data_IF_445505089452
#
_entry.id   IF_445505089452
#
_cell.length_a   1.000
_cell.length_b   1.000
_cell.length_c   1.000
_cell.angle_alpha   90.00
_cell.angle_beta   90.00
_cell.angle_gamma   90.00
#
_symmetry.space_group_name_H-M   'P 1'
#
loop_
_entity.id
_entity.type
_entity.pdbx_description
1 polymer ?
#
# COMPACT_ATOMS: atom_id res chain seq x y z
N UNK A 1 -29.55 -4.85 6.01
CA UNK A 1 -29.30 -6.51 5.51
C UNK A 1 -27.79 -6.36 5.11
N UNK A 2 -27.87 -5.41 3.67
CA UNK A 2 -26.26 -5.98 3.19
C UNK A 2 -25.01 -4.65 4.10
N UNK A 3 -25.53 -3.80 4.69
CA UNK A 3 -24.36 -2.86 5.63
C UNK A 3 -23.82 -3.48 7.00
N UNK A 4 -24.85 -4.68 7.36
CA UNK A 4 -24.41 -5.42 8.66
C UNK A 4 -23.45 -6.73 7.93
N UNK A 5 -23.88 -6.99 6.82
CA UNK A 5 -22.58 -8.11 6.46
C UNK A 5 -21.29 -7.71 5.58
N UNK A 6 -21.37 -6.36 5.21
CA UNK A 6 -20.46 -5.24 4.96
C UNK A 6 -19.39 -5.30 6.40
N UNK A 7 -20.24 -4.99 7.32
CA UNK A 7 -19.34 -4.62 8.51
C UNK A 7 -19.01 -5.85 9.81
N UNK A 8 -19.39 -7.16 9.17
CA UNK A 8 -19.11 -8.41 9.96
C UNK A 8 -18.06 -8.83 8.63
N UNK A 9 -17.79 -9.05 7.61
CA UNK A 9 -16.95 -8.77 6.69
C UNK A 9 -15.74 -8.04 7.09
N UNK A 10 -15.64 -6.96 7.62
CA UNK A 10 -14.70 -6.00 7.89
C UNK A 10 -14.15 -6.18 9.24
N UNK A 11 -15.11 -6.65 10.14
CA UNK A 11 -14.10 -6.45 11.35
C UNK A 11 -14.11 -8.66 11.23
N UNK A 12 -14.40 -9.43 10.42
CA UNK A 12 -13.42 -10.84 10.22
C UNK A 12 -12.23 -10.29 9.35
N UNK A 13 -11.79 -9.57 8.66
CA UNK A 13 -10.51 -9.15 7.90
C UNK A 13 -9.48 -8.62 8.55
N UNK A 14 -10.26 -7.65 9.50
CA UNK A 14 -9.51 -7.20 10.67
C UNK A 14 -8.57 -7.99 11.77
N UNK A 15 -9.41 -9.09 11.97
CA UNK A 15 -9.43 -10.12 13.19
C UNK A 15 -8.01 -11.16 12.51
N UNK A 16 -8.11 -11.08 11.29
CA UNK A 16 -7.46 -12.11 10.19
C UNK A 16 -6.02 -11.55 10.20
N UNK A 17 -6.14 -10.09 10.12
CA UNK A 17 -5.31 -9.31 9.96
C UNK A 17 -4.09 -9.15 11.19
N UNK A 18 -4.91 -9.06 11.93
CA UNK A 18 -4.16 -8.56 13.16
C UNK A 18 -4.25 -10.53 14.59
N UNK A 19 -4.65 -11.57 14.17
CA UNK A 19 -4.41 -12.78 14.53
C UNK A 19 -3.92 -13.59 13.70
N UNK A 20 -2.53 -14.40 14.56
CA UNK A 20 -2.20 -14.10 15.78
C UNK A 20 -1.38 -13.06 15.89
N UNK A 21 -1.63 -12.20 16.39
CA UNK A 21 -0.85 -10.76 17.33
C UNK A 21 1.26 -11.28 17.33
N UNK A 22 1.60 -10.30 17.44
CA UNK A 22 2.94 -10.49 17.68
C UNK A 22 3.66 -11.32 19.29
N UNK A 23 4.64 -12.42 18.92
CA UNK A 23 5.23 -13.10 20.14
C UNK A 23 5.15 -12.01 21.12
N UNK A 24 4.82 -12.26 22.67
CA UNK A 24 5.91 -11.47 23.70
C UNK A 24 7.01 -11.17 23.31
N UNK A 25 8.44 -12.06 23.15
CA UNK A 25 9.46 -12.20 22.41
C UNK A 25 9.84 -11.19 21.71
N UNK A 26 9.28 -11.04 20.65
CA UNK A 26 9.20 -10.16 19.39
C UNK A 26 9.17 -9.16 19.90
N UNK A 27 8.27 -8.55 20.86
CA UNK A 27 7.74 -6.88 20.89
C UNK A 27 8.91 -6.37 22.08
N UNK A 28 9.36 -7.50 22.58
CA UNK A 28 10.12 -6.89 23.51
C UNK A 28 12.08 -6.86 23.36
N UNK A 29 12.05 -7.15 22.09
CA UNK A 29 13.25 -7.51 21.13
C UNK A 29 12.91 -5.79 20.73
N UNK A 30 11.46 -5.60 20.06
CA UNK A 30 11.26 -4.17 19.12
C UNK A 30 11.72 -3.09 20.74
N UNK A 31 10.96 -3.09 21.90
CA UNK A 31 11.30 -2.45 23.15
C UNK A 31 12.81 -1.91 23.12
N UNK A 32 12.96 -3.19 23.40
CA UNK A 32 14.84 -3.20 23.36
C UNK A 32 15.44 -1.86 22.47
N UNK A 33 15.71 -2.42 21.54
CA UNK A 33 15.90 -1.42 20.20
C UNK A 33 15.32 -0.20 20.39
N UNK A 34 14.30 0.17 20.85
CA UNK A 34 13.35 1.63 21.10
C UNK A 34 14.29 2.19 21.80
N UNK A 35 14.41 1.25 23.41
CA UNK A 35 15.47 1.97 24.41
C UNK A 35 16.79 2.31 23.83
N UNK A 36 17.52 1.53 23.42
CA UNK A 36 18.39 1.43 22.98
C UNK A 36 18.90 3.06 21.92
N UNK A 37 17.90 2.89 21.31
CA UNK A 37 17.88 4.59 20.47
C UNK A 37 17.93 5.72 21.30
N UNK A 38 16.81 5.28 22.21
CA UNK A 38 16.59 6.47 23.08
C UNK A 38 17.90 6.90 24.03
N UNK A 39 18.85 5.84 24.27
CA UNK A 39 20.21 5.95 24.68
C UNK A 39 21.04 6.41 24.06
N UNK A 40 21.09 5.98 22.47
CA UNK A 40 21.77 6.75 22.03
C UNK A 40 21.84 7.91 21.71
N UNK A 41 20.83 8.74 21.52
CA UNK A 41 20.06 10.15 21.13
C UNK A 41 20.81 10.61 23.00
N UNK A 42 20.41 10.24 23.95
CA UNK A 42 20.94 10.71 25.17
C UNK A 42 22.40 10.87 25.33
N UNK A 43 22.80 10.03 25.12
CA UNK A 43 24.23 9.84 25.31
C UNK A 43 25.21 10.65 23.99
N UNK A 44 24.41 11.15 22.95
CA UNK A 44 25.02 11.86 21.90
C UNK A 44 24.47 13.80 22.20
N UNK A 45 23.49 13.41 22.78
CA UNK A 45 23.50 15.33 23.51
C UNK A 45 24.09 15.04 25.21
N UNK A 46 24.76 14.70 25.76
CA UNK A 46 26.38 15.14 26.47
C UNK A 46 27.26 16.26 26.51
N UNK A 47 26.80 16.98 26.82
CA UNK A 47 27.14 18.42 26.68
C UNK A 47 26.74 18.92 26.20
N UNK A 48 25.60 19.03 25.91
CA UNK A 48 24.86 19.80 24.60
C UNK A 48 23.73 20.64 25.53
N UNK A 49 23.67 21.96 25.21
CA UNK A 49 22.71 23.35 26.14
C UNK A 49 21.11 22.27 25.99
N UNK A 50 21.17 21.76 25.19
CA UNK A 50 19.31 21.36 24.75
C UNK A 50 19.06 20.22 25.79
N UNK A 51 20.36 19.36 26.32
CA UNK A 51 20.03 17.94 26.81
C UNK A 51 18.73 18.21 27.54
N UNK A 52 18.76 18.39 28.69
CA UNK A 52 17.91 19.12 29.52
C UNK A 52 15.87 19.25 28.91
N UNK A 53 16.20 20.47 27.56
CA UNK A 53 15.18 19.93 27.16
C UNK A 53 14.38 18.80 25.82
N UNK A 54 15.67 18.34 25.58
CA UNK A 54 15.29 17.31 25.20
C UNK A 54 15.30 15.92 25.40
N UNK A 55 15.42 15.57 26.96
CA UNK A 55 15.05 14.32 27.32
C UNK A 55 14.37 14.04 29.17
N UNK A 56 14.25 13.52 29.39
CA UNK A 56 13.61 12.74 30.42
C UNK A 56 12.20 12.75 30.05
N UNK A 57 10.82 13.33 30.69
CA UNK A 57 9.71 13.46 30.58
C UNK A 57 9.21 14.62 28.93
N UNK A 58 10.07 15.38 28.86
CA UNK A 58 9.94 16.15 27.55
C UNK A 58 10.30 15.25 26.16
N UNK A 59 10.88 13.91 26.01
CA UNK A 59 10.99 13.34 24.89
C UNK A 59 10.24 12.98 24.33
N UNK A 60 9.36 12.38 24.85
CA UNK A 60 7.51 12.16 23.90
C UNK A 60 7.06 13.50 23.50
N UNK A 61 6.75 14.45 23.85
CA UNK A 61 6.74 15.92 23.54
C UNK A 61 7.19 16.44 22.59
N UNK A 62 8.09 16.14 22.72
CA UNK A 62 9.41 16.69 21.60
C UNK A 62 9.26 16.00 20.18
N UNK A 63 9.61 14.31 20.30
CA UNK A 63 9.27 13.85 19.30
C UNK A 63 8.02 13.71 18.01
N UNK A 64 6.40 14.29 18.98
CA UNK A 64 5.14 14.75 18.68
C UNK A 64 5.45 15.63 17.89
N UNK A 65 6.33 16.80 18.81
CA UNK A 65 6.49 18.02 18.03
C UNK A 65 7.28 18.43 16.81
N UNK A 66 8.21 17.39 16.67
CA UNK A 66 8.81 17.05 15.42
C UNK A 66 8.32 16.47 14.68
N UNK A 67 7.34 15.55 14.35
CA UNK A 67 6.60 14.86 13.67
C UNK A 67 5.51 15.85 13.29
N UNK A 68 4.56 16.66 14.07
CA UNK A 68 3.78 17.33 13.57
C UNK A 68 4.31 19.06 12.98
N UNK A 69 5.64 19.17 13.31
CA UNK A 69 6.02 20.16 12.69
C UNK A 69 6.38 19.78 11.38
N UNK A 70 7.01 18.54 10.80
CA UNK A 70 7.53 18.22 9.68
C UNK A 70 6.34 17.83 8.78
N UNK A 71 5.17 17.73 9.53
CA UNK A 71 3.83 16.88 8.74
C UNK A 71 3.17 18.33 8.44
N UNK A 72 2.90 19.70 8.96
CA UNK A 72 2.56 20.67 8.46
C UNK A 72 3.07 21.03 8.04
N UNK A 73 5.06 21.28 7.80
CA UNK A 73 5.23 21.50 6.33
C UNK A 73 5.41 20.91 5.26
N UNK A 74 5.20 19.80 5.41
CA UNK A 74 4.91 19.28 3.52
C UNK A 74 3.68 19.33 3.47
N UNK A 75 2.80 19.99 4.16
CA UNK A 75 1.19 20.46 3.86
C UNK A 75 1.22 21.59 3.74
N UNK A 76 2.36 22.21 4.07
CA UNK A 76 2.28 24.50 3.31
C UNK A 76 2.48 24.04 2.12
N UNK A 77 1.60 24.90 1.08
CA UNK A 77 1.97 25.35 -0.28
C UNK A 77 2.63 26.48 0.17
N UNK A 78 3.90 26.51 -0.80
CA UNK A 78 4.52 27.68 -1.15
C UNK A 78 5.63 28.33 -0.23
N UNK A 79 6.38 29.10 -0.14
CA UNK A 79 7.43 29.82 0.81
C UNK A 79 6.46 30.30 2.14
N UNK A 80 5.35 31.58 1.84
CA UNK A 80 4.74 31.84 2.62
C UNK A 80 3.81 30.58 3.74
N UNK A 81 3.20 29.64 3.61
CA UNK A 81 2.82 28.63 3.64
C UNK A 81 4.02 28.18 4.96
N UNK A 82 5.38 27.80 4.52
CA UNK A 82 5.92 27.04 5.12
C UNK A 82 6.58 28.49 6.47
N UNK A 83 6.85 29.76 6.23
CA UNK A 83 6.45 30.55 7.14
C UNK A 83 5.63 30.80 7.94
N UNK A 84 4.40 30.76 8.33
CA UNK A 84 3.00 31.03 8.67
C UNK A 84 3.50 29.61 9.91
N UNK A 85 3.94 28.46 9.06
CA UNK A 85 3.61 26.98 10.03
C UNK A 85 4.92 27.35 10.52
N UNK A 86 6.12 27.97 10.26
CA UNK A 86 7.52 28.07 11.52
C UNK A 86 7.19 29.44 12.73
N UNK A 87 5.84 30.47 12.18
CA UNK A 87 5.60 31.34 13.38
C UNK A 87 4.65 30.35 14.38
N UNK A 88 3.69 29.48 13.89
CA UNK A 88 2.70 28.75 14.98
C UNK A 88 3.27 27.95 15.92
N UNK A 89 4.34 27.63 15.37
CA UNK A 89 5.07 26.09 15.85
C UNK A 89 6.11 27.27 16.85
N UNK A 90 6.73 28.37 16.69
CA UNK A 90 7.14 29.12 17.72
C UNK A 90 6.97 29.75 18.69
N UNK A 91 5.56 29.94 18.22
CA UNK A 91 4.64 30.73 19.44
C UNK A 91 3.84 29.17 20.21
N UNK A 92 4.13 27.93 20.02
CA UNK A 92 3.27 27.20 20.52
C UNK A 92 4.77 26.52 21.68
N UNK A 93 5.28 26.67 21.34
CA UNK A 93 6.55 25.62 21.89
C UNK A 93 8.08 26.59 21.77
N UNK A 94 8.47 27.82 22.42
CA UNK A 94 9.69 28.47 22.39
C UNK A 94 10.90 27.55 22.41
N UNK A 95 11.04 26.61 23.16
CA UNK A 95 11.74 25.96 23.91
C UNK A 95 12.82 24.62 22.73
N UNK A 96 11.45 23.92 22.35
CA UNK A 96 11.19 23.23 21.69
C UNK A 96 11.59 23.26 19.93
N UNK A 97 11.30 24.64 19.53
CA UNK A 97 11.63 25.24 18.05
C UNK A 97 12.70 25.29 17.75
N UNK A 98 13.98 25.55 18.29
CA UNK A 98 14.92 25.37 18.16
C UNK A 98 16.06 23.68 17.65
N UNK A 99 15.33 22.86 18.34
CA UNK A 99 15.29 22.05 17.78
C UNK A 99 14.97 21.21 17.02
N UNK A 100 14.00 21.87 16.46
CA UNK A 100 13.25 21.57 14.95
C UNK A 100 13.51 22.62 13.26
N UNK A 101 13.76 23.60 14.04
CA UNK A 101 14.34 24.69 13.30
C UNK A 101 15.63 25.34 13.85
N UNK A 102 16.70 24.75 13.92
CA UNK A 102 17.88 25.25 14.11
C UNK A 102 18.37 26.95 13.71
N UNK A 103 18.80 27.71 14.75
CA UNK A 103 18.99 29.07 14.56
C UNK A 103 19.98 29.43 13.73
N UNK A 104 20.72 29.97 12.46
CA UNK A 104 21.80 30.08 12.34
C UNK A 104 23.11 30.66 13.17
N UNK A 105 23.88 29.38 13.27
CA UNK A 105 25.10 30.00 14.46
C UNK A 105 25.40 29.02 15.30
N UNK A 106 23.91 28.48 15.92
CA UNK A 106 23.44 27.69 17.11
C UNK A 106 24.28 26.15 16.56
N UNK A 107 25.50 25.82 17.12
CA UNK A 107 26.15 24.38 16.51
C UNK A 107 25.24 23.45 17.52
N UNK A 108 24.95 23.82 18.48
CA UNK A 108 24.27 22.55 19.57
C UNK A 108 22.69 22.44 19.40
N UNK A 109 22.35 23.47 18.70
CA UNK A 109 20.58 23.28 18.30
C UNK A 109 20.93 22.09 17.09
N UNK A 110 21.69 22.86 16.20
CA UNK A 110 21.93 21.83 15.16
C UNK A 110 22.56 20.62 15.52
N UNK A 111 23.57 19.89 16.34
CA UNK A 111 23.35 18.57 16.85
C UNK A 111 22.44 17.96 17.00
N UNK A 112 21.40 18.42 18.34
CA UNK A 112 20.11 18.45 18.83
C UNK A 112 19.14 17.75 17.84
N UNK A 113 19.03 18.90 16.73
CA UNK A 113 18.33 18.57 15.69
C UNK A 113 18.89 17.14 14.86
N UNK A 114 19.78 17.65 14.27
CA UNK A 114 20.27 16.00 13.73
C UNK A 114 20.00 14.59 14.78
N UNK A 115 20.16 14.78 15.58
CA UNK A 115 20.18 13.40 16.69
C UNK A 115 18.65 13.46 16.79
N UNK A 116 18.00 14.16 17.19
CA UNK A 116 16.38 13.84 17.10
C UNK A 116 16.43 13.55 15.58
N UNK A 117 16.42 13.50 14.62
CA UNK A 117 16.04 13.35 13.15
C UNK A 117 16.25 11.62 13.11
N UNK A 118 17.64 11.44 13.33
CA UNK A 118 18.43 10.24 13.66
C UNK A 118 17.32 9.26 14.46
N UNK A 119 17.02 9.76 15.69
CA UNK A 119 15.84 9.17 16.57
C UNK A 119 14.06 8.90 16.12
N UNK A 120 14.19 9.96 15.57
CA UNK A 120 12.44 9.69 15.05
C UNK A 120 12.59 9.14 14.06
N UNK A 121 13.38 9.07 12.95
CA UNK A 121 13.55 7.45 11.62
C UNK A 121 13.79 6.51 12.67
N UNK A 122 14.98 6.70 13.34
CA UNK A 122 14.75 4.63 14.02
C UNK A 122 13.68 4.26 14.57
N UNK A 123 13.04 5.55 15.29
CA UNK A 123 11.70 5.07 16.03
C UNK A 123 10.62 4.89 14.60
N UNK A 124 10.24 5.46 13.55
CA UNK A 124 9.52 5.24 12.74
C UNK A 124 9.67 4.18 12.06
N UNK A 125 11.06 3.60 11.72
CA UNK A 125 11.69 2.33 11.12
C UNK A 125 10.82 1.54 12.21
N UNK A 126 11.41 0.91 13.69
CA UNK A 126 10.69 -0.15 14.47
C UNK A 126 8.83 -0.02 14.39
N UNK A 127 8.74 1.14 14.25
CA UNK A 127 7.35 1.06 14.10
C UNK A 127 6.86 0.39 12.84
N UNK A 128 7.56 0.59 11.66
CA UNK A 128 6.78 -0.09 10.44
C UNK A 128 7.42 -1.31 10.38
N UNK A 129 8.87 -1.81 10.86
CA UNK A 129 9.15 -3.07 10.97
C UNK A 129 8.19 -3.95 12.17
N UNK A 130 7.93 -3.59 13.11
CA UNK A 130 7.01 -4.26 14.15
C UNK A 130 5.45 -4.51 13.05
N UNK A 131 4.72 -3.48 12.58
CA UNK A 131 3.73 -3.58 11.67
C UNK A 131 3.63 -4.74 10.48
N UNK A 132 4.91 -4.26 9.53
CA UNK A 132 5.24 -5.46 8.97
C UNK A 132 5.17 -7.07 9.45
N UNK A 133 6.33 -7.06 10.49
CA UNK A 133 5.96 -8.41 11.06
C UNK A 133 4.98 -8.93 11.29
N UNK A 134 3.76 -8.26 12.22
CA UNK A 134 2.86 -8.80 12.52
C UNK A 134 1.64 -8.46 11.55
N UNK A 135 1.52 -8.12 10.32
CA UNK A 135 0.91 -8.52 9.21
C UNK A 135 1.84 -9.75 8.62
N UNK A 136 2.79 -9.87 8.45
CA UNK A 136 3.01 -10.94 7.78
C UNK A 136 3.49 -12.37 8.47
N UNK A 137 3.26 -12.67 10.13
CA UNK A 137 2.67 -13.31 11.16
C UNK A 137 1.58 -13.65 11.27
N UNK A 138 0.21 -13.13 10.83
CA UNK A 138 -0.76 -12.97 10.25
C UNK A 138 -1.95 -13.71 9.98
N UNK A 139 -2.76 -14.57 10.05
CA UNK A 139 -3.56 -15.55 9.12
C UNK A 139 -3.68 -14.74 7.65
N UNK A 140 -3.72 -13.61 7.52
CA UNK A 140 -4.01 -13.08 6.26
C UNK A 140 -2.72 -13.05 5.36
N UNK A 141 -2.03 -12.74 6.56
CA UNK A 141 -0.04 -12.72 5.54
C UNK A 141 0.11 -14.25 5.44
N UNK A 142 -0.43 -15.42 6.30
CA UNK A 142 0.20 -16.55 6.03
C UNK A 142 -0.49 -17.39 4.53
N UNK A 143 -2.01 -16.58 4.05
CA UNK A 143 -2.69 -16.81 3.13
C UNK A 143 -2.28 -16.25 1.77
N UNK A 144 -1.80 -14.58 1.83
CA UNK A 144 -0.86 -14.10 0.87
C UNK A 144 0.44 -14.45 0.46
N UNK A 145 1.11 -15.55 1.78
CA UNK A 145 2.34 -15.97 1.09
C UNK A 145 2.07 -17.11 0.54
N UNK A 146 1.04 -18.15 0.78
CA UNK A 146 0.24 -19.41 0.04
C UNK A 146 0.12 -19.14 -1.08
N UNK A 147 -0.43 -17.82 -1.55
CA UNK A 147 -0.82 -17.85 -2.93
C UNK A 147 0.22 -17.04 -3.68
N UNK A 148 1.22 -16.56 -3.41
CA UNK A 148 2.50 -15.84 -4.00
C UNK A 148 3.10 -16.71 -5.02
N UNK A 149 3.26 -18.37 -5.10
CA UNK A 149 3.58 -19.27 -6.13
C UNK A 149 2.88 -18.95 -7.36
N UNK A 150 1.29 -18.54 -7.29
CA UNK A 150 0.59 -18.47 -8.03
C UNK A 150 0.66 -17.55 -8.41
N UNK A 151 1.02 -16.28 -7.62
CA UNK A 151 0.41 -14.55 -8.25
C UNK A 151 2.05 -13.86 -8.76
N UNK A 152 2.93 -15.01 -8.38
CA UNK A 152 4.38 -14.19 -9.10
C UNK A 152 4.62 -13.89 -10.21
N UNK A 153 3.58 -14.91 -11.22
CA UNK A 153 4.06 -14.52 -12.55
C UNK A 153 3.16 -13.28 -13.03
N UNK A 154 2.04 -13.22 -12.07
CA UNK A 154 1.93 -11.31 -12.26
C UNK A 154 2.46 -10.52 -11.90
N UNK A 155 3.49 -10.68 -11.28
CA UNK A 155 4.75 -10.11 -10.17
C UNK A 155 4.29 -9.74 -9.18
N UNK A 156 3.02 -9.92 -8.87
CA UNK A 156 2.47 -9.95 -7.17
C UNK A 156 3.58 -10.71 -5.96
N UNK A 157 3.50 -10.18 -5.27
CA UNK A 157 4.36 -10.34 -4.13
C UNK A 157 3.14 -10.78 -2.76
N UNK A 158 3.45 -11.08 -1.06
CA UNK A 158 2.93 -11.91 -0.47
C UNK A 158 2.18 -9.95 0.26
N UNK A 159 2.95 -9.08 0.20
CA UNK A 159 2.20 -7.51 0.20
C UNK A 159 1.10 -7.33 -0.83
N UNK A 160 1.25 -7.12 -1.54
CA UNK A 160 0.59 -7.35 -3.04
C UNK A 160 -0.94 -7.91 -2.83
N UNK A 161 -0.71 -9.46 -2.48
CA UNK A 161 -1.77 -10.38 -2.08
C UNK A 161 -2.85 -10.16 -1.09
N UNK A 162 -1.85 -9.72 0.35
CA UNK A 162 -3.09 -9.21 1.19
C UNK A 162 -3.99 -8.10 0.79
N UNK A 163 -2.99 -6.97 0.26
CA UNK A 163 -3.84 -5.92 -0.35
C UNK A 163 -4.92 -6.37 -1.46
N UNK A 164 -4.94 -7.06 -2.11
CA UNK A 164 -5.80 -8.31 -2.66
C UNK A 164 -7.06 -8.74 -1.95
N UNK A 165 -6.85 -9.26 -1.26
CA UNK A 165 -7.71 -10.36 -0.37
C UNK A 165 -8.52 -9.15 0.91
N UNK A 166 -7.48 -7.79 0.99
CA UNK A 166 -8.54 -7.02 1.84
C UNK A 166 -9.06 -5.83 1.36
N UNK A 167 -8.70 -5.95 0.31
CA UNK A 167 -9.70 -5.07 -1.66
C UNK A 167 -10.64 -6.05 -1.61
N UNK A 168 -11.26 -7.22 -1.22
CA UNK A 168 -12.49 -8.35 -1.33
C UNK A 168 -13.62 -7.56 -0.65
N UNK A 169 -13.15 -7.02 0.61
CA UNK A 169 -14.04 -6.38 1.05
C UNK A 169 -14.46 -4.87 0.72
N UNK A 170 -13.83 -4.36 0.91
CA UNK A 170 -13.91 -2.74 0.03
C UNK A 170 -12.75 -2.59 -0.92
N UNK A 171 -13.26 -2.01 -2.11
CA UNK A 171 -12.44 -2.05 -3.42
C UNK A 171 -11.39 -0.69 -3.57
N UNK A 172 -11.88 0.32 -2.08
CA UNK A 172 -11.69 1.80 -2.07
C UNK A 172 -10.20 1.10 -1.08
N UNK A 173 -10.05 0.28 0.04
CA UNK A 173 -9.36 0.15 1.05
C UNK A 173 -8.11 -0.61 0.44
N UNK A 174 -8.17 -0.88 -0.60
CA UNK A 174 -6.96 -1.29 -1.63
C UNK A 174 -5.81 -0.45 -1.56
N UNK A 175 -5.65 0.29 -2.17
CA UNK A 175 -4.77 1.92 -2.03
C UNK A 175 -4.49 1.99 -0.57
N UNK A 176 -5.43 2.20 0.28
CA UNK A 176 -5.13 2.48 1.53
C UNK A 176 -3.89 1.61 2.54
N UNK A 177 -4.78 -0.03 2.19
CA UNK A 177 -3.63 -0.81 2.48
C UNK A 177 -2.32 -1.20 1.64
N UNK A 178 -2.32 -0.93 0.61
CA UNK A 178 -1.20 -0.75 -0.21
C UNK A 178 0.02 0.18 0.56
N UNK A 179 -0.60 1.43 1.00
CA UNK A 179 -0.14 2.73 1.25
C UNK A 179 0.49 2.46 2.46
N UNK A 180 -0.24 1.43 3.29
CA UNK A 180 0.43 1.26 4.84
C UNK A 180 1.59 -0.08 4.56
N UNK A 181 1.30 -1.02 3.58
CA UNK A 181 2.56 -1.76 3.69
C UNK A 181 3.56 -1.26 3.03
N UNK A 182 3.70 -0.56 2.04
CA UNK A 182 4.70 -0.10 1.01
C UNK A 182 5.51 1.26 1.96
N UNK A 183 4.60 1.21 3.11
CA UNK A 183 5.05 2.65 4.01
C UNK A 183 6.17 2.63 4.76
N UNK A 184 7.47 2.09 4.26
CA UNK A 184 8.68 1.43 5.47
C UNK A 184 9.59 2.72 5.06
N UNK A 185 9.84 3.46 3.94
CA UNK A 185 10.83 4.63 3.81
C UNK A 185 10.06 5.67 4.73
N UNK A 186 11.13 6.58 5.30
CA UNK A 186 11.28 7.86 5.87
C UNK A 186 11.41 9.26 4.73
N UNK A 187 10.87 9.20 3.54
CA UNK A 187 10.65 9.72 2.71
C UNK A 187 9.39 10.34 2.50
N UNK A 188 8.80 11.02 3.00
CA UNK A 188 7.09 11.36 2.96
C UNK A 188 7.08 12.20 2.02
N UNK A 189 8.68 13.02 1.07
CA UNK A 189 7.71 12.89 0.17
C UNK A 189 7.62 12.10 -1.95
N UNK A 190 8.82 10.46 -0.94
CA UNK A 190 8.16 9.88 -2.08
C UNK A 190 6.80 9.13 -2.47
N UNK A 191 6.08 9.21 -3.64
CA UNK A 191 4.86 8.80 -3.60
C UNK A 191 4.55 6.94 -3.72
N UNK A 192 3.35 6.95 -3.35
CA UNK A 192 3.38 5.44 -2.87
C UNK A 192 4.02 4.19 -4.37
N UNK A 193 4.00 5.30 -5.55
CA UNK A 193 4.40 4.82 -7.02
C UNK A 193 5.55 4.62 -6.85
N UNK A 194 6.66 5.55 -6.44
CA UNK A 194 8.04 5.44 -6.23
C UNK A 194 8.65 4.58 -4.77
N UNK A 195 7.54 4.28 -3.73
CA UNK A 195 8.66 3.42 -2.85
C UNK A 195 8.12 2.16 -3.56
N UNK A 196 6.78 1.58 -3.85
CA UNK A 196 6.64 0.04 -5.31
C UNK A 196 7.29 -0.23 -5.56
N UNK A 197 7.97 1.45 -6.55
CA UNK A 197 9.24 1.14 -7.78
C UNK A 197 10.46 0.58 -6.96
N UNK A 198 11.01 1.60 -5.59
CA UNK A 198 11.97 1.26 -5.09
C UNK A 198 12.15 0.00 -4.76
N UNK A 199 11.28 -0.56 -3.67
CA UNK A 199 10.89 -2.21 -3.26
C UNK A 199 11.10 -3.15 -4.71
N UNK A 200 10.51 -2.94 -5.49
CA UNK A 200 10.70 -3.67 -6.95
C UNK A 200 11.79 -3.56 -7.75
N UNK A 201 12.71 -2.18 -7.72
CA UNK A 201 13.67 -2.38 -8.97
C UNK A 201 14.61 -3.44 -8.71
N UNK A 202 14.96 -4.07 -7.48
CA UNK A 202 15.85 -4.71 -7.32
C UNK A 202 15.44 -6.06 -7.84
N UNK A 203 14.22 -5.87 -8.60
CA UNK A 203 13.79 -7.04 -9.95
C UNK A 203 13.75 -6.54 -10.97
N UNK A 204 13.65 -5.07 -11.44
CA UNK A 204 13.89 -4.54 -12.67
C UNK A 204 12.34 -4.68 -13.69
N UNK A 205 11.10 -4.74 -12.91
CA UNK A 205 9.87 -4.38 -13.93
C UNK A 205 9.41 -3.46 -13.34
N UNK A 206 9.41 -2.59 -12.46
CA UNK A 206 8.29 -1.94 -11.93
C UNK A 206 7.22 -1.26 -12.74
N UNK A 207 7.25 -0.75 -13.74
CA UNK A 207 6.75 -0.27 -14.49
C UNK A 207 5.55 -0.98 -15.31
N UNK A 208 5.86 -2.87 -15.40
CA UNK A 208 5.53 -4.09 -16.10
C UNK A 208 4.42 -4.12 -14.98
N UNK A 209 4.68 -4.49 -13.36
CA UNK A 209 3.81 -4.39 -12.31
C UNK A 209 2.52 -3.99 -12.55
N UNK A 210 3.03 -2.41 -12.50
CA UNK A 210 1.83 -1.52 -12.01
C UNK A 210 0.70 -1.93 -13.25
N UNK A 211 1.15 -2.25 -14.65
CA UNK A 211 0.31 -1.97 -15.85
C UNK A 211 -0.16 -3.38 -15.38
N UNK A 212 0.50 -4.61 -14.71
CA UNK A 212 -0.31 -5.84 -14.74
C UNK A 212 -1.36 -5.53 -13.03
N UNK A 213 -1.18 -4.74 -12.62
CA UNK A 213 -2.00 -4.70 -10.98
C UNK A 213 -3.36 -3.92 -11.51
N UNK A 214 -3.16 -2.84 -12.37
CA UNK A 214 -3.78 -2.02 -13.13
C UNK A 214 -4.83 -2.97 -13.65
N UNK A 215 -4.62 -3.77 -14.39
CA UNK A 215 -5.25 -4.79 -15.04
C UNK A 215 -5.98 -5.94 -14.64
N UNK A 216 -5.32 -6.42 -13.65
CA UNK A 216 -5.84 -7.23 -12.58
C UNK A 216 -7.16 -6.27 -11.70
N UNK A 217 -6.82 -5.60 -11.53
CA UNK A 217 -7.71 -4.29 -10.58
C UNK A 217 -8.97 -4.55 -11.17
N UNK A 218 -8.87 -3.76 -13.01
CA UNK A 218 -9.87 -3.50 -13.65
C UNK A 218 -10.60 -5.03 -13.68
N UNK A 219 -9.86 -5.82 -14.05
CA UNK A 219 -10.86 -7.46 -14.36
C UNK A 219 -11.24 -8.21 -12.93
N UNK A 220 -10.91 -7.57 -11.91
CA UNK A 220 -10.98 -8.47 -10.06
C UNK A 220 -12.77 -8.49 -9.93
N UNK A 221 -12.45 -9.65 -9.42
CA UNK A 221 -14.39 -9.89 -9.06
C UNK A 221 -15.08 -8.63 -8.06
N UNK A 222 -16.38 -8.55 -8.58
CA UNK A 222 -16.58 -8.10 -7.74
C UNK A 222 -16.79 -7.70 -5.97
N UNK A 223 -16.89 -6.57 -5.60
CA UNK A 223 -16.95 -6.39 -4.21
C UNK A 223 -18.22 -7.10 -3.32
N UNK A 224 -17.66 -8.18 -2.16
CA UNK A 224 -18.47 -9.12 -1.46
C UNK A 224 -19.88 -9.25 -1.13
N UNK A 225 -20.28 -7.38 -1.30
CA UNK A 225 -21.65 -6.91 -1.45
C UNK A 225 -22.20 -7.23 -2.59
N UNK A 226 -22.00 -7.22 -3.85
CA UNK A 226 -22.08 -8.05 -5.13
C UNK A 226 -22.28 -8.86 -5.51
N UNK A 227 -21.50 -9.87 -4.54
CA UNK A 227 -20.99 -11.21 -4.80
C UNK A 227 -22.47 -11.46 -3.92
N UNK A 228 -22.51 -11.21 -2.84
CA UNK A 228 -23.96 -12.05 -1.96
C UNK A 228 -25.07 -11.30 -3.05
N UNK A 229 -25.28 -9.92 -3.58
CA UNK A 229 -26.22 -9.87 -4.11
C UNK A 229 -26.62 -10.96 -5.61
N UNK A 230 -25.33 -11.61 -6.26
CA UNK A 230 -25.69 -12.55 -7.07
C UNK A 230 -26.26 -13.82 -6.49
N UNK A 231 -26.20 -14.13 -5.36
CA UNK A 231 -26.61 -15.26 -4.91
C UNK A 231 -28.08 -14.83 -4.53
N UNK A 232 -28.38 -13.71 -3.80
CA UNK A 232 -29.77 -13.30 -3.33
C UNK A 232 -30.63 -13.24 -4.70
N UNK A 233 -30.61 -13.06 -5.78
CA UNK A 233 -31.33 -12.87 -6.85
C UNK A 233 -31.04 -14.04 -7.97
N UNK A 234 -29.86 -14.66 -8.09
CA UNK A 234 -29.74 -16.52 -8.64
C UNK A 234 -30.42 -17.35 -7.86
N UNK A 235 -30.63 -17.20 -6.58
CA UNK A 235 -30.21 -18.53 -5.46
C UNK A 235 -29.71 -19.17 -5.28
N UNK A 236 -28.80 -19.28 -6.16
CA UNK A 236 -27.96 -20.48 -6.52
C UNK A 236 -25.99 -19.81 -5.84
N UNK A 237 -25.73 -20.81 -5.12
CA UNK A 237 -24.24 -20.55 -4.77
C UNK A 237 -23.30 -20.93 -5.75
N UNK A 238 -23.86 -21.60 -6.78
CA UNK A 238 -22.99 -21.99 -8.11
C UNK A 238 -22.91 -20.85 -8.95
N UNK A 239 -23.30 -19.78 -9.20
CA UNK A 239 -23.52 -18.35 -9.46
C UNK A 239 -22.76 -17.50 -8.94
N UNK A 240 -22.87 -17.81 -7.75
CA UNK A 240 -22.11 -16.64 -6.52
C UNK A 240 -20.58 -17.38 -7.24
N UNK A 241 -20.21 -18.61 -6.68
CA UNK A 241 -18.65 -19.27 -6.85
C UNK A 241 -18.52 -18.32 -8.47
N UNK A 242 -19.04 -18.63 -9.36
CA UNK A 242 -18.68 -18.34 -10.32
C UNK A 242 -17.73 -17.02 -10.96
N UNK A 243 -19.15 -15.90 -10.33
CA UNK A 243 -18.84 -14.16 -10.38
C UNK A 243 -17.64 -14.10 -9.18
N UNK A 244 -17.22 -14.86 -8.68
CA UNK A 244 -15.74 -14.88 -7.94
C UNK A 244 -14.79 -15.48 -8.60
N UNK A 245 -14.71 -16.77 -9.42
CA UNK A 245 -13.78 -17.26 -9.56
C UNK A 245 -13.84 -17.08 -10.98
N UNK A 246 -14.25 -17.02 -11.84
CA UNK A 246 -13.93 -16.52 -13.55
C UNK A 246 -13.20 -15.10 -13.79
N UNK A 247 -13.90 -14.00 -12.91
CA UNK A 247 -12.90 -12.99 -13.02
C UNK A 247 -11.51 -12.73 -12.49
N UNK A 248 -11.59 -13.25 -11.39
CA UNK A 248 -10.13 -13.92 -10.49
C UNK A 248 -9.33 -14.47 -11.70
N UNK A 249 -9.22 -15.54 -12.02
CA UNK A 249 -8.87 -16.62 -13.28
C UNK A 249 -8.41 -15.89 -14.24
N UNK A 250 -9.35 -14.74 -15.03
CA UNK A 250 -9.42 -14.09 -16.18
C UNK A 250 -8.44 -13.19 -16.11
N UNK A 251 -8.61 -12.41 -14.73
CA UNK A 251 -7.47 -10.96 -14.20
C UNK A 251 -6.50 -11.50 -13.92
N UNK A 252 -6.01 -12.64 -13.18
CA UNK A 252 -4.77 -12.75 -12.74
C UNK A 252 -4.07 -13.82 -14.23
N UNK A 253 -5.00 -14.56 -14.76
CA UNK A 253 -4.29 -14.70 -16.39
C UNK A 253 -4.10 -14.09 -17.10
N UNK A 254 -4.69 -12.86 -17.40
CA UNK A 254 -4.13 -11.90 -18.46
C UNK A 254 -3.37 -10.76 -17.71
N UNK A 255 -2.85 -10.42 -16.32
CA UNK A 255 -2.23 -10.17 -15.66
C UNK A 255 -1.03 -10.77 -15.76
N UNK A 256 -0.70 -11.79 -15.55
CA UNK A 256 0.30 -13.27 -15.63
C UNK A 256 1.14 -13.00 -16.84
N UNK A 257 0.69 -13.11 -18.34
CA UNK A 257 0.91 -12.79 -19.54
C UNK A 257 1.51 -11.20 -19.74
N UNK A 258 0.82 -10.36 -19.41
CA UNK A 258 1.22 -9.41 -19.85
C UNK A 258 2.66 -8.76 -18.47
N UNK A 259 2.50 -9.33 -17.63
CA UNK A 259 3.84 -9.12 -16.76
C UNK A 259 5.08 -10.28 -17.39
N UNK A 260 4.57 -11.65 -17.09
CA UNK A 260 5.61 -12.46 -17.82
C UNK A 260 6.03 -12.43 -19.49
N UNK A 261 5.19 -12.28 -20.39
CA UNK A 261 5.86 -11.75 -21.83
C UNK A 261 6.39 -10.52 -21.65
N UNK A 262 6.19 -9.22 -21.23
CA UNK A 262 6.80 -8.14 -21.01
C UNK A 262 8.07 -8.02 -20.38
N UNK A 263 8.35 -9.20 -19.27
CA UNK A 263 9.51 -9.24 -18.72
C UNK A 263 10.66 -9.96 -19.74
N UNK A 264 10.08 -11.04 -20.72
CA UNK A 264 10.46 -11.68 -21.36
C UNK A 264 11.10 -10.90 -22.60
N UNK A 265 10.30 -10.17 -22.73
CA UNK A 265 10.68 -9.13 -24.35
C UNK A 265 11.45 -7.85 -24.09
N UNK A 266 11.88 -7.56 -22.66
CA UNK A 266 11.91 -6.31 -22.22
C UNK A 266 11.17 -5.31 -22.49
N UNK A 267 9.95 -4.98 -22.75
CA UNK A 267 9.08 -4.10 -22.90
C UNK A 267 8.69 -3.19 -21.88
N UNK A 268 8.53 -2.22 -21.81
CA UNK A 268 8.18 -1.01 -21.13
C UNK A 268 6.57 -1.13 -20.76
N UNK A 269 6.38 -0.43 -19.48
CA UNK A 269 4.95 0.03 -19.08
C UNK A 269 4.20 0.31 -20.43
N UNK A 270 4.68 1.50 -21.11
CA UNK A 270 3.42 2.21 -21.95
C UNK A 270 3.58 1.19 -23.29
N UNK A 271 4.37 0.72 -23.99
CA UNK A 271 4.16 -0.66 -24.85
C UNK A 271 3.43 -1.54 -24.53
N UNK A 272 3.56 -2.25 -23.08
CA UNK A 272 2.49 -3.13 -22.49
C UNK A 272 1.36 -3.15 -22.72
N UNK A 273 1.10 -1.06 -22.35
CA UNK A 273 -0.14 -0.85 -22.31
C UNK A 273 -1.30 -0.77 -23.57
N UNK A 274 -0.18 -0.35 -24.13
CA UNK A 274 -0.58 -0.31 -25.67
C UNK A 274 -1.12 -1.72 -26.09
N UNK A 275 -0.20 -2.50 -25.91
CA UNK A 275 -0.36 -3.81 -27.25
C UNK A 275 -1.91 -4.56 -25.81
N UNK A 276 -1.97 -4.54 -25.00
CA UNK A 276 -3.20 -4.59 -24.06
C UNK A 276 -4.17 -4.16 -24.98
N UNK A 277 -4.50 -2.46 -25.09
CA UNK A 277 -5.59 -2.04 -25.73
C UNK A 277 -5.33 -2.53 -26.94
N UNK A 278 -4.94 -2.42 -27.87
CA UNK A 278 -4.83 -2.83 -29.07
C UNK A 278 -5.04 -4.29 -29.24
N UNK A 279 -4.77 -5.19 -28.90
CA UNK A 279 -5.16 -6.76 -28.62
C UNK A 279 -6.78 -7.10 -28.13
N UNK A 280 -7.26 -5.97 -26.99
CA UNK A 280 -8.59 -5.66 -26.39
C UNK A 280 -9.32 -5.39 -27.60
N UNK A 281 -9.08 -4.33 -28.29
CA UNK A 281 -9.67 -3.95 -29.56
C UNK A 281 -9.63 -5.10 -30.69
N UNK A 282 -8.72 -5.85 -31.09
CA UNK A 282 -8.17 -7.12 -31.96
C UNK A 282 -9.44 -7.92 -31.98
N UNK A 283 -10.10 -8.10 -30.57
CA UNK A 283 -10.99 -9.27 -29.72
C UNK A 283 -11.89 -9.02 -29.77
N UNK A 284 -12.46 -7.82 -29.86
CA UNK A 284 -13.86 -7.20 -29.42
C UNK A 284 -13.82 -7.10 -31.43
N UNK A 285 -13.38 -6.51 -31.70
CA UNK A 285 -13.44 -6.52 -33.89
C UNK A 285 -13.83 -8.41 -34.15
N UNK A 286 -12.73 -9.15 -33.63
CA UNK A 286 -13.42 -10.51 -33.91
C UNK A 286 -14.30 -11.14 -33.39
N UNK A 287 -14.78 -10.54 -32.05
CA UNK A 287 -15.73 -11.20 -31.37
C UNK A 287 -17.44 -10.63 -32.42
N UNK A 288 -17.00 -9.58 -32.75
CA UNK A 288 -17.93 -8.77 -33.53
C UNK A 288 -18.32 -8.96 -34.74
N UNK A 289 -17.29 -9.68 -35.73
CA UNK A 289 -17.19 -10.40 -37.04
C UNK A 289 -17.84 -11.55 -37.06
N UNK A 290 -17.62 -12.25 -35.84
CA UNK A 290 -17.97 -13.71 -35.75
C UNK A 290 -19.55 -13.63 -35.64
N UNK A 291 -19.69 -12.88 -34.14
CA UNK A 291 -21.11 -12.70 -33.86
C UNK A 291 -22.42 -12.02 -35.17
N UNK A 292 -21.97 -11.24 -36.12
CA UNK A 292 -22.47 -11.25 -36.99
C UNK A 292 -22.63 -11.89 -38.46
N UNK A 293 -21.24 -12.75 -38.33
CA UNK A 293 -21.48 -14.27 -39.25
C UNK A 293 -22.79 -15.11 -39.03
N UNK A 294 -22.59 -15.36 -38.11
CA UNK A 294 -23.61 -16.51 -36.99
C UNK A 294 -25.04 -15.41 -37.37
N UNK A 295 -25.16 -14.13 -37.16
CA UNK A 295 -26.64 -14.03 -37.30
C UNK A 295 -27.01 -14.06 -38.45
N UNK A 296 -26.16 -13.42 -39.51
CA UNK A 296 -26.50 -13.52 -41.16
C UNK A 296 -26.96 -15.38 -41.52
N UNK A 297 -26.31 -15.90 -40.75
CA UNK A 297 -26.38 -17.50 -41.08
C UNK A 297 -27.44 -18.05 -40.83
N UNK A 298 -28.19 -17.29 -39.60
CA UNK A 298 -29.19 -18.18 -38.67
C UNK A 298 -30.75 -17.32 -39.50
N UNK A 299 -30.04 -15.62 -39.91
CA UNK A 299 -31.59 -15.15 -40.78
C UNK A 299 -31.59 -15.83 -42.19
N UNK A 300 -30.40 -16.62 -43.46
CA UNK A 300 -30.52 -17.12 -44.13
C UNK A 300 -31.08 -18.60 -44.01
N UNK A 301 -31.16 -19.04 -42.90
CA UNK A 301 -31.53 -20.51 -42.69
C UNK A 301 -32.73 -20.03 -42.45
N UNK A 302 -33.61 -18.97 -41.52
CA UNK A 302 -35.13 -19.33 -41.44
C UNK A 302 -35.69 -18.74 -42.39
N UNK A 303 -34.85 -17.55 -43.53
CA UNK A 303 -35.23 -17.66 -44.88
C UNK A 303 -35.88 -19.10 -45.73
N UNK A 304 -34.75 -20.03 -45.70
CA UNK A 304 -34.81 -21.03 -46.04
C UNK A 304 -36.16 -21.90 -46.18
N UNK A 305 -36.56 -21.45 -44.74
CA UNK A 305 -37.44 -22.33 -44.19
C UNK A 305 -39.13 -22.18 -44.58
N UNK A 306 -39.48 -21.04 -45.04
CA UNK A 306 -40.46 -20.04 -45.77
C UNK A 306 -40.67 -20.36 -46.64
#
# INVERSE_FOLDING_TARGET
KVGTVVLAVAVVVFALLHFPGLSAERKAHFETEAQAAVERFAAALEGNAYRDVALGENLVPLINYFTAYKRAKLNASGAAGSERVAERFQARDADFYPLVKPPSGDRDARKAWRELRKLARARQGLRNDMREEQIRTSLLGSIGRGLEPVTQFAGFDWKINIALLSSFAARESSVATLGVLFQQDDDQNASLEERMGAETRAGGATALLAVSMILFFALYPPCLATTIMVKVQTGSYKWMLFAIVFPTALGLGVASAVYSIGTAVGATGIEAMSAVYWGAVAVLLVVGLLSDRQASRRLRERLAET
#
